data_IF_760494539861
#
_entry.id   IF_760494539861
#
_cell.length_a   1.000
_cell.length_b   1.000
_cell.length_c   1.000
_cell.angle_alpha   90.00
_cell.angle_beta   90.00
_cell.angle_gamma   90.00
#
_symmetry.space_group_name_H-M   'P 1'
#
loop_
_entity.id
_entity.type
_entity.pdbx_description
1 polymer ?
#
# COMPACT_ATOMS: atom_id res chain seq x y z
N UNK A 1 -0.26 -7.72 0.16
CA UNK A 1 0.25 -6.58 -0.71
C UNK A 1 -0.60 -5.01 -0.91
N UNK A 2 -0.11 -4.33 -1.79
CA UNK A 2 -0.84 -2.75 -1.39
C UNK A 2 -1.14 -2.70 -2.83
N UNK A 3 -2.77 -2.43 -2.91
CA UNK A 3 -3.25 -1.85 -4.46
C UNK A 3 -3.90 -0.56 -4.58
N UNK A 4 -3.40 0.78 -4.52
CA UNK A 4 -3.54 1.63 -4.70
C UNK A 4 -4.33 2.36 -6.66
N UNK A 5 -5.39 2.84 -6.13
CA UNK A 5 -6.08 3.03 -7.38
C UNK A 5 -6.96 4.51 -7.88
N UNK A 6 -6.82 5.05 -8.49
CA UNK A 6 -7.86 6.27 -8.71
C UNK A 6 -8.74 5.93 -9.42
N UNK A 7 -9.73 6.91 -8.57
CA UNK A 7 -11.38 6.14 -8.90
C UNK A 7 -11.77 7.09 -10.84
N UNK A 8 -11.24 8.19 -10.82
CA UNK A 8 -11.26 8.71 -12.36
C UNK A 8 -10.14 7.93 -12.71
N UNK A 9 -9.79 7.50 -12.79
CA UNK A 9 -9.16 6.52 -14.01
C UNK A 9 -9.75 6.19 -14.59
N UNK A 10 -9.30 6.70 -16.20
CA UNK A 10 -10.39 5.88 -17.35
C UNK A 10 -9.84 4.71 -18.00
N UNK A 11 -8.16 4.60 -17.88
CA UNK A 11 -7.36 3.35 -18.15
C UNK A 11 -8.30 2.26 -17.44
N UNK A 12 -8.69 2.57 -16.14
CA UNK A 12 -8.73 1.16 -15.81
C UNK A 12 -10.23 1.12 -15.31
N UNK A 13 -11.23 0.65 -15.66
CA UNK A 13 -12.37 0.98 -15.66
C UNK A 13 -13.19 0.35 -14.44
N UNK A 14 -14.17 0.59 -13.39
CA UNK A 14 -14.85 0.31 -12.47
C UNK A 14 -14.79 -1.64 -12.19
N UNK A 15 -15.27 -1.87 -13.13
CA UNK A 15 -15.82 -3.38 -13.53
C UNK A 15 -14.50 -4.19 -13.39
N UNK A 16 -13.19 -3.80 -14.31
CA UNK A 16 -11.64 -4.37 -14.19
C UNK A 16 -11.40 -4.24 -13.07
N UNK A 17 -11.84 -3.35 -12.05
CA UNK A 17 -10.89 -3.29 -10.72
C UNK A 17 -11.48 -4.03 -9.86
N UNK A 18 -13.38 -4.56 -9.71
CA UNK A 18 -13.54 -4.78 -9.04
C UNK A 18 -13.41 -6.90 -9.74
N UNK A 19 -13.67 -6.93 -10.95
CA UNK A 19 -12.91 -8.05 -11.38
C UNK A 19 -11.56 -8.48 -10.64
N UNK A 20 -10.48 -7.68 -10.53
CA UNK A 20 -9.39 -7.93 -9.91
C UNK A 20 -9.31 -7.95 -8.31
N UNK A 21 -10.09 -7.55 -7.60
CA UNK A 21 -10.42 -7.72 -6.36
C UNK A 21 -11.50 -8.79 -5.92
N UNK A 22 -12.12 -9.46 -6.45
CA UNK A 22 -12.89 -10.54 -6.77
C UNK A 22 -12.04 -11.80 -6.65
N UNK A 23 -11.63 -11.54 -7.90
CA UNK A 23 -10.35 -12.81 -7.89
C UNK A 23 -9.47 -12.63 -7.08
N UNK A 24 -8.63 -12.27 -6.42
CA UNK A 24 -7.53 -11.61 -5.29
C UNK A 24 -7.89 -12.06 -3.78
N UNK A 25 -9.83 -11.87 -3.73
CA UNK A 25 -10.64 -11.88 -2.16
C UNK A 25 -10.55 -13.62 -2.50
N UNK A 26 -11.21 -14.19 -3.66
CA UNK A 26 -11.17 -16.09 -4.13
C UNK A 26 -10.20 -16.57 -3.73
N UNK A 27 -8.87 -15.77 -3.94
CA UNK A 27 -7.83 -16.89 -4.11
C UNK A 27 -7.59 -16.47 -2.22
N UNK A 28 -7.97 -15.98 -1.37
CA UNK A 28 -7.37 -15.79 -0.09
C UNK A 28 -6.05 -15.12 -0.06
N UNK A 29 -5.92 -14.47 -1.24
CA UNK A 29 -4.62 -13.50 -0.99
C UNK A 29 -4.62 -12.42 0.36
N UNK A 30 -3.61 -11.98 0.62
CA UNK A 30 -3.78 -10.98 1.90
C UNK A 30 -3.04 -9.70 0.75
N UNK A 31 -4.16 -8.52 0.94
CA UNK A 31 -4.11 -7.46 0.40
C UNK A 31 -4.84 -5.99 0.73
N UNK A 32 -4.01 -5.01 0.97
CA UNK A 32 -4.98 -3.93 1.35
C UNK A 32 -5.21 -3.21 -0.25
N UNK A 33 -6.67 -2.28 0.11
CA UNK A 33 -7.36 -1.89 -1.37
C UNK A 33 -7.54 -0.36 -0.67
N UNK A 34 -6.80 0.29 -1.84
CA UNK A 34 -7.27 1.88 -1.53
C UNK A 34 -7.17 2.13 -2.81
N UNK A 35 -8.68 3.03 -2.81
CA UNK A 35 -9.25 4.03 -4.17
C UNK A 35 -10.02 4.85 -3.88
N UNK A 36 -9.00 6.19 -4.57
CA UNK A 36 -8.76 7.41 -4.01
C UNK A 36 -9.63 8.10 -5.62
N UNK A 37 -9.75 9.62 -4.77
CA UNK A 37 -10.37 10.45 -5.72
C UNK A 37 -9.58 11.08 -6.76
N UNK A 38 -9.02 10.47 -7.18
CA UNK A 38 -8.00 10.37 -8.43
C UNK A 38 -7.61 10.10 -10.30
N UNK A 39 -6.75 10.39 -10.79
CA UNK A 39 -6.65 10.53 -11.57
C UNK A 39 -5.66 9.60 -12.13
N UNK A 40 -5.18 9.16 -13.64
CA UNK A 40 -3.97 8.11 -13.76
C UNK A 40 -2.78 8.88 -13.68
N UNK A 41 -1.66 8.27 -13.24
CA UNK A 41 -0.07 8.46 -12.72
C UNK A 41 -0.61 9.51 -11.92
N UNK A 42 -1.50 9.81 -10.55
CA UNK A 42 -1.76 10.75 -9.49
C UNK A 42 -0.37 11.02 -8.68
N UNK A 43 0.78 10.05 -8.66
CA UNK A 43 1.77 9.58 -8.10
C UNK A 43 2.88 10.78 -8.88
N UNK A 44 2.50 10.47 -10.30
CA UNK A 44 3.60 11.07 -10.96
C UNK A 44 3.80 12.51 -11.11
N UNK A 45 5.66 12.88 -11.07
CA UNK A 45 5.76 14.04 -11.09
C UNK A 45 5.29 15.19 -11.92
N UNK A 46 5.47 16.54 -11.42
CA UNK A 46 4.63 17.40 -12.11
C UNK A 46 4.09 17.48 -13.83
N UNK A 47 4.98 16.67 -14.45
CA UNK A 47 5.28 16.70 -15.72
C UNK A 47 3.80 15.68 -16.17
N UNK A 48 3.06 15.30 -15.44
CA UNK A 48 1.91 14.95 -15.51
C UNK A 48 0.48 15.44 -15.71
N UNK A 49 0.36 16.19 -16.34
CA UNK A 49 -0.47 16.97 -16.88
C UNK A 49 -1.94 17.72 -16.06
N UNK A 50 -1.26 18.06 -14.35
CA UNK A 50 -2.12 18.37 -13.70
C UNK A 50 -2.74 17.40 -12.81
N UNK A 51 -2.49 16.60 -13.38
CA UNK A 51 -3.15 15.41 -12.21
C UNK A 51 -2.21 14.83 -10.64
N UNK A 52 -1.16 15.79 -10.18
CA UNK A 52 -0.29 15.37 -9.62
C UNK A 52 -0.71 16.30 -8.23
N UNK A 53 -1.11 15.31 -7.10
CA UNK A 53 -1.58 15.80 -6.14
C UNK A 53 -0.74 15.50 -4.44
N UNK A 54 0.24 16.80 -4.55
CA UNK A 54 1.21 16.43 -3.50
C UNK A 54 0.92 16.07 -2.19
N UNK A 55 -0.95 16.31 -1.38
CA UNK A 55 -1.06 15.64 -0.37
C UNK A 55 -1.54 14.06 -0.70
N UNK A 56 -1.79 13.98 -1.59
CA UNK A 56 -2.56 12.70 -2.26
C UNK A 56 -1.20 11.50 -2.03
N UNK A 57 -0.09 12.00 -2.70
CA UNK A 57 0.97 11.21 -2.66
C UNK A 57 1.72 10.85 -1.53
N UNK A 58 1.96 12.03 -0.31
CA UNK A 58 2.08 11.81 0.68
C UNK A 58 1.19 11.31 1.66
N UNK A 59 0.09 10.70 1.41
CA UNK A 59 -0.41 9.90 2.20
C UNK A 59 -0.38 8.63 1.77
N UNK A 60 -0.18 8.06 0.42
CA UNK A 60 0.13 6.52 -0.27
C UNK A 60 1.73 6.77 -0.04
N UNK A 61 2.18 7.29 0.04
CA UNK A 61 3.80 7.04 0.50
C UNK A 61 4.15 6.49 1.79
N UNK A 62 3.42 7.11 3.06
CA UNK A 62 2.97 6.77 4.22
C UNK A 62 2.74 5.14 4.29
N UNK A 63 1.50 5.02 3.25
CA UNK A 63 1.21 3.58 3.45
C UNK A 63 1.94 2.56 2.73
N UNK A 64 2.80 3.06 1.62
CA UNK A 64 4.07 2.27 1.28
C UNK A 64 4.92 2.20 2.32
N UNK A 65 5.57 2.87 3.25
CA UNK A 65 6.89 2.97 4.32
C UNK A 65 5.99 1.72 5.07
N UNK A 66 4.46 1.81 5.43
CA UNK A 66 3.85 1.18 6.57
C UNK A 66 4.05 -0.10 5.91
N UNK A 67 3.78 -0.28 4.71
CA UNK A 67 3.85 -1.62 4.24
C UNK A 67 5.10 -2.19 4.51
N UNK A 68 5.93 -1.58 3.56
CA UNK A 68 7.54 -2.26 4.14
C UNK A 68 8.40 -2.24 5.18
N UNK A 69 7.89 -1.60 6.36
CA UNK A 69 8.36 -1.07 7.45
C UNK A 69 8.02 -2.35 8.09
N UNK A 70 6.42 -2.96 8.05
CA UNK A 70 5.79 -3.75 8.35
C UNK A 70 6.68 -5.37 7.83
N UNK A 71 6.78 -5.53 7.21
CA UNK A 71 7.66 -6.73 5.82
C UNK A 71 8.78 -7.22 6.20
N UNK A 72 9.86 -5.57 5.62
CA UNK A 72 11.19 -5.74 5.57
C UNK A 72 11.87 -5.76 6.71
N UNK A 73 11.47 -4.58 7.70
CA UNK A 73 12.00 -4.46 9.06
C UNK A 73 11.41 -4.82 10.17
N UNK A 74 10.39 -4.99 10.21
CA UNK A 74 9.49 -5.41 11.70
C UNK A 74 9.24 -6.95 11.32
N UNK A 75 9.30 -7.85 10.28
CA UNK A 75 8.87 -9.00 9.57
C UNK A 75 7.58 -9.69 10.13
N UNK A 76 6.55 -8.54 10.28
CA UNK A 76 5.09 -8.64 10.65
C UNK A 76 4.58 -10.02 9.35
N UNK A 77 4.00 -10.77 9.79
CA UNK A 77 3.00 -11.27 9.26
C UNK A 77 1.73 -10.47 9.35
N UNK A 78 0.87 -9.91 8.20
CA UNK A 78 -0.03 -9.83 8.67
C UNK A 78 -1.86 -10.58 8.31
N UNK A 79 -1.15 -11.73 8.66
CA UNK A 79 -2.05 -12.80 8.33
C UNK A 79 -3.44 -13.45 9.31
N UNK A 80 -4.06 -11.72 9.81
CA UNK A 80 -4.81 -11.72 11.57
C UNK A 80 -4.56 -12.85 12.17
N UNK A 81 -3.76 -13.38 12.23
CA UNK A 81 -3.25 -14.26 13.66
C UNK A 81 -2.07 -13.97 14.17
N UNK A 82 -1.76 -12.95 13.84
CA UNK A 82 -0.37 -12.28 14.79
C UNK A 82 -0.81 -11.18 15.36
N UNK A 83 -0.90 -11.42 16.86
CA UNK A 83 -0.85 -10.23 17.94
C UNK A 83 0.53 -9.66 17.58
N UNK A 84 0.57 -8.39 18.41
CA UNK A 84 1.97 -7.70 18.39
C UNK A 84 2.50 -8.15 19.69
N UNK A 85 2.94 -9.21 19.28
CA UNK A 85 4.54 -9.80 20.60
C UNK A 85 5.66 -8.74 20.23
N UNK A 86 5.67 -7.82 20.46
CA UNK A 86 6.91 -6.92 20.94
C UNK A 86 8.02 -7.52 20.10
N UNK A 87 9.29 -7.76 19.30
CA UNK A 87 10.07 -8.11 19.60
C UNK A 87 11.26 -7.05 20.12
N UNK A 88 11.58 -8.73 21.58
CA UNK A 88 12.22 -8.41 22.51
C UNK A 88 13.58 -7.45 21.95
N UNK A 89 14.25 -6.21 22.83
CA UNK A 89 15.00 -5.21 22.16
C UNK A 89 16.35 -6.30 22.41
N UNK A 90 16.40 -7.68 22.69
CA UNK A 90 17.35 -8.62 22.34
C UNK A 90 17.61 -8.85 20.70
N UNK A 91 16.88 -8.32 19.91
CA UNK A 91 17.20 -9.07 18.19
C UNK A 91 17.21 -7.95 17.74
N UNK A 92 17.44 -6.40 17.96
CA UNK A 92 18.52 -5.39 18.05
C UNK A 92 19.87 -5.41 18.35
N UNK A 93 20.70 -6.07 17.40
CA UNK A 93 22.19 -6.10 17.69
C UNK A 93 22.63 -5.18 18.12
N UNK A 94 23.17 -4.54 19.73
CA UNK A 94 23.92 -3.37 19.53
C UNK A 94 24.59 -2.35 18.93
N UNK A 95 23.77 -1.40 18.76
CA UNK A 95 24.55 -0.10 17.86
C UNK A 95 25.55 0.71 18.65
N UNK A 96 26.35 0.32 19.41
CA UNK A 96 27.44 1.06 20.03
C UNK A 96 28.63 0.74 19.37
N UNK A 97 28.87 1.71 18.61
CA UNK A 97 30.39 2.11 18.71
C UNK A 97 30.37 3.68 18.26
#
# INVERSE_FOLDING_TARGET
>A
MLMVWGNNDNHIPRDGRRLIYEKMSTAGVNFSWCELNSAHAMMRDHASKERYDAALTGAIMGLVNELFTRRLLLGLIDDGTTSIGARTQKDLGSFTD
#
